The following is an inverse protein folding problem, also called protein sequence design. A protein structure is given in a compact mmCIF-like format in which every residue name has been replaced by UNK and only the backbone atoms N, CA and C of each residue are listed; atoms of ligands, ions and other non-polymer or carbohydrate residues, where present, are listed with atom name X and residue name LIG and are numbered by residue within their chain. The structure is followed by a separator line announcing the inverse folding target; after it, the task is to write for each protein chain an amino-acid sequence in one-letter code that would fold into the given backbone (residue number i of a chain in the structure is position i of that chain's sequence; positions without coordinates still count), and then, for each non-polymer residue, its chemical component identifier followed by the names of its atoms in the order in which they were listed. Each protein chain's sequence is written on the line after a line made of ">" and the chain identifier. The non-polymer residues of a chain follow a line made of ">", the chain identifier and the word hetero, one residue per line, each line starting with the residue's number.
data_IF_483222281689
#
_entry.id   IF_483222281689
#
_cell.length_a   1.000
_cell.length_b   1.000
_cell.length_c   1.000
_cell.angle_alpha   90.00
_cell.angle_beta   90.00
_cell.angle_gamma   90.00
#
_symmetry.space_group_name_H-M   'P 1'
#
loop_
_entity.id
_entity.type
_entity.pdbx_description
1 polymer ?
#
# COMPACT_ATOMS: atom_id res chain seq x y z
N UNK A 1 2.96 -3.03 -8.58
CA UNK A 1 2.52 -2.23 -10.06
C UNK A 1 0.80 -1.87 -9.58
N UNK A 2 0.12 -3.41 -9.63
CA UNK A 2 -1.15 -3.27 -9.70
C UNK A 2 -2.37 -2.21 -8.84
N UNK A 3 -1.32 -2.48 -7.72
CA UNK A 3 -2.35 -1.73 -6.44
C UNK A 3 -2.23 0.14 -6.73
N UNK A 4 -1.50 0.83 -7.20
CA UNK A 4 -0.88 1.63 -7.52
C UNK A 4 -1.90 2.13 -8.57
N UNK A 5 -1.78 1.70 -9.60
CA UNK A 5 -2.64 1.76 -10.67
C UNK A 5 -4.12 1.57 -10.55
N UNK A 6 -4.84 1.05 -9.72
CA UNK A 6 -5.82 0.60 -8.82
C UNK A 6 -6.06 1.93 -8.33
N UNK A 7 -5.54 2.36 -7.39
CA UNK A 7 -5.49 3.57 -6.73
C UNK A 7 -6.00 4.45 -7.29
N UNK A 8 -4.83 4.95 -8.59
CA UNK A 8 -4.74 5.92 -9.20
C UNK A 8 -6.27 5.88 -10.35
N UNK A 9 -6.86 4.76 -10.88
CA UNK A 9 -7.70 4.99 -11.40
C UNK A 9 -8.84 5.54 -10.99
N UNK A 10 -9.12 5.27 -9.24
CA UNK A 10 -10.22 5.53 -8.31
C UNK A 10 -10.33 6.68 -8.62
N UNK A 11 -9.07 7.55 -8.44
CA UNK A 11 -8.81 9.37 -7.86
C UNK A 11 -9.20 9.77 -9.31
N UNK A 12 -8.70 9.43 -10.20
CA UNK A 12 -8.99 9.86 -11.60
C UNK A 12 -10.39 9.25 -11.89
N UNK A 13 -11.25 8.09 -11.99
CA UNK A 13 -12.66 8.28 -11.62
C UNK A 13 -13.11 9.02 -10.74
N UNK A 14 -13.14 9.73 -9.74
CA UNK A 14 -13.43 10.79 -8.74
C UNK A 14 -13.30 12.13 -9.22
N UNK A 15 -12.28 12.17 -9.76
CA UNK A 15 -11.84 13.21 -10.33
C UNK A 15 -12.89 13.79 -11.60
N UNK A 16 -13.09 12.60 -12.21
CA UNK A 16 -13.80 12.92 -13.67
C UNK A 16 -15.32 13.03 -13.36
N UNK A 17 -15.49 12.51 -12.27
CA UNK A 17 -17.19 12.33 -11.69
C UNK A 17 -17.34 13.89 -11.04
N UNK A 18 -16.26 14.35 -10.50
CA UNK A 18 -16.66 15.64 -10.05
C UNK A 18 -16.34 16.68 -11.11
N UNK A 19 -15.48 16.97 -12.00
CA UNK A 19 -15.12 17.74 -13.38
C UNK A 19 -16.49 17.62 -14.36
N UNK A 20 -17.67 16.44 -14.10
CA UNK A 20 -18.61 16.09 -15.31
C UNK A 20 -19.34 16.87 -14.19
N UNK A 21 -19.60 16.71 -13.14
CA UNK A 21 -20.59 18.29 -12.29
C UNK A 21 -20.32 19.19 -12.25
N UNK A 22 -19.44 19.82 -12.42
CA UNK A 22 -19.28 20.88 -12.51
C UNK A 22 -20.02 21.86 -14.01
N UNK A 23 -21.46 22.75 -13.67
CA UNK A 23 -21.37 23.42 -14.93
C UNK A 23 -20.71 24.43 -15.51
N UNK A 24 -20.29 24.01 -16.84
CA UNK A 24 -19.65 24.96 -17.62
C UNK A 24 -20.32 25.79 -17.65
N UNK A 25 -20.02 27.42 -16.98
CA UNK A 25 -20.10 28.54 -16.54
C UNK A 25 -19.21 29.05 -17.96
N UNK A 26 -20.03 29.62 -18.77
CA UNK A 26 -19.22 30.31 -20.39
C UNK A 26 -18.98 31.15 -20.45
N UNK A 27 -17.92 32.24 -19.38
CA UNK A 27 -17.77 33.22 -20.95
C UNK A 27 -17.77 33.59 -21.45
N UNK A 28 -18.53 34.50 -22.23
CA UNK A 28 -18.04 35.17 -23.45
C UNK A 28 -18.68 36.45 -23.33
N UNK A 29 -17.79 37.26 -23.57
CA UNK A 29 -17.46 39.04 -23.30
C UNK A 29 -17.62 39.15 -25.49
N UNK A 30 -18.37 39.62 -25.59
CA UNK A 30 -18.39 41.04 -26.80
C UNK A 30 -17.42 40.70 -28.11
N UNK A 31 -18.36 40.93 -29.12
CA UNK A 31 -17.41 41.82 -30.09
C UNK A 31 -18.66 42.61 -30.80
N UNK A 32 -18.65 43.42 -30.99
CA UNK A 32 -19.79 45.05 -31.55
C UNK A 32 -19.75 44.57 -32.99
N UNK A 33 -21.02 45.23 -33.13
CA UNK A 33 -21.34 46.26 -34.05
C UNK A 33 -22.65 46.97 -34.00
N UNK A 34 -22.48 48.23 -34.03
CA UNK A 34 -23.97 49.23 -33.98
C UNK A 34 -24.76 49.32 -35.26
N UNK A 35 -25.79 50.25 -35.08
CA UNK A 35 -26.95 50.35 -36.19
C UNK A 35 -27.04 51.32 -37.41
N UNK A 36 -27.37 51.32 -38.12
CA UNK A 36 -27.86 52.64 -39.00
C UNK A 36 -29.67 52.44 -39.24
N UNK A 37 -29.95 53.91 -39.58
CA UNK A 37 -31.34 54.02 -39.30
C UNK A 37 -32.32 54.45 -39.91
N UNK A 38 -33.96 54.60 -40.09
CA UNK A 38 -35.11 55.04 -40.58
C UNK A 38 -35.32 55.17 -42.25
N UNK A 39 -36.13 55.88 -42.48
CA UNK A 39 -37.44 56.68 -41.53
C UNK A 39 -38.95 55.81 -41.77
N UNK A 40 -40.01 55.89 -40.78
CA UNK A 40 -40.50 57.31 -40.81
C UNK A 40 -41.57 56.76 -41.60
N UNK A 41 -43.32 56.80 -41.32
CA UNK A 41 -44.03 57.71 -40.34
C UNK A 41 -45.26 57.08 -40.01
N UNK A 42 -45.77 57.54 -38.56
CA UNK A 42 -46.91 57.25 -38.22
C UNK A 42 -48.63 57.38 -39.12
N UNK A 43 -49.35 56.93 -38.41
CA UNK A 43 -50.14 57.07 -37.63
C UNK A 43 -51.61 56.24 -37.80
N UNK A 44 -52.20 55.82 -36.60
CA UNK A 44 -53.52 56.37 -35.95
C UNK A 44 -54.57 55.54 -35.83
N UNK A 45 -55.15 55.38 -34.87
CA UNK A 45 -56.25 54.67 -34.01
C UNK A 45 -57.41 54.33 -34.31
N UNK A 46 -57.53 53.55 -33.30
CA UNK A 46 -59.49 53.24 -33.25
C UNK A 46 -59.89 51.37 -33.27
N UNK A 47 -59.93 50.83 -32.67
CA UNK A 47 -61.08 51.17 -31.44
C UNK A 47 -62.12 49.84 -31.48
N UNK A 48 -62.38 49.35 -30.48
CA UNK A 48 -63.90 48.98 -30.57
C UNK A 48 -64.53 47.26 -31.34
N UNK A 49 -65.15 46.71 -30.81
CA UNK A 49 -65.92 46.12 -29.89
C UNK A 49 -66.19 44.48 -29.49
N UNK A 50 -66.34 44.02 -28.77
CA UNK A 50 -67.06 42.55 -28.34
C UNK A 50 -68.75 42.94 -29.36
N UNK A 51 -69.33 41.98 -29.58
CA UNK A 51 -70.75 41.94 -29.73
C UNK A 51 -71.02 40.41 -30.38
N UNK A 52 -71.64 39.85 -29.00
CA UNK A 52 -72.49 38.76 -29.22
C UNK A 52 -73.80 38.35 -30.01
N UNK A 53 -74.22 36.87 -30.72
CA UNK A 53 -75.07 36.29 -30.90
C UNK A 53 -76.00 36.40 -31.83
N UNK A 54 -76.93 35.72 -32.29
CA UNK A 54 -76.75 34.25 -32.76
C UNK A 54 -77.07 34.11 -33.78
N UNK A 55 -77.13 32.45 -34.67
CA UNK A 55 -77.54 31.84 -35.79
C UNK A 55 -79.16 31.28 -35.52
N UNK A 56 -80.50 31.67 -36.19
CA UNK A 56 -80.79 30.15 -36.51
C UNK A 56 -80.58 29.46 -38.08
N UNK A 57 -80.93 28.70 -38.37
CA UNK A 57 -81.75 27.98 -39.64
C UNK A 57 -81.27 27.16 -40.50
N UNK A 58 -81.77 26.01 -40.73
CA UNK A 58 -81.27 25.55 -42.52
C UNK A 58 -82.77 25.22 -42.97
N UNK A 59 -82.66 25.57 -44.01
CA UNK A 59 -82.88 24.63 -45.47
C UNK A 59 -83.47 24.59 -46.81
N UNK A 60 -82.04 24.71 -47.67
CA UNK A 60 -82.68 24.49 -48.84
C UNK A 60 -82.95 25.69 -49.98
N UNK A 61 -82.66 25.67 -50.94
CA UNK A 61 -82.45 24.68 -52.37
C UNK A 61 -81.60 25.31 -53.29
N UNK A 62 -81.17 24.62 -54.18
CA UNK A 62 -81.05 24.25 -55.48
C UNK A 62 -80.07 24.46 -56.44
N UNK A 63 -79.46 23.90 -57.50
CA UNK A 63 -78.73 24.41 -58.49
C UNK A 63 -77.19 24.03 -58.84
N UNK A 64 -76.87 23.16 -59.01
CA UNK A 64 -76.06 22.79 -60.29
C UNK A 64 -74.76 23.77 -60.42
N UNK A 65 -73.93 22.59 -60.88
CA UNK A 65 -72.64 22.27 -61.24
C UNK A 65 -71.36 23.12 -60.98
N UNK A 66 -70.15 22.31 -61.28
CA UNK A 66 -68.65 22.53 -61.79
C UNK A 66 -67.83 21.88 -60.99
N UNK A 67 -66.97 20.83 -61.65
CA UNK A 67 -66.02 20.05 -60.79
C UNK A 67 -64.49 21.14 -61.41
N UNK A 68 -64.09 21.59 -60.31
CA UNK A 68 -62.55 21.53 -60.39
C UNK A 68 -61.18 21.67 -59.18
N UNK A 69 -61.04 20.70 -59.12
CA UNK A 69 -59.90 19.84 -57.89
C UNK A 69 -58.91 21.15 -58.36
N UNK A 70 -58.42 21.99 -57.22
CA UNK A 70 -57.06 23.29 -57.65
C UNK A 70 -55.99 22.95 -56.46
N UNK A 71 -55.36 22.12 -56.40
CA UNK A 71 -54.06 22.02 -55.68
C UNK A 71 -53.71 23.03 -55.54
N UNK A 72 -53.52 23.62 -54.17
CA UNK A 72 -52.82 24.72 -53.52
C UNK A 72 -51.43 24.29 -53.29
N UNK A 73 -50.56 25.37 -53.39
CA UNK A 73 -48.88 25.02 -53.31
C UNK A 73 -48.52 24.67 -51.84
N UNK A 74 -47.22 23.78 -51.85
CA UNK A 74 -46.59 23.42 -50.42
C UNK A 74 -45.68 24.91 -49.98
N UNK A 75 -46.03 25.04 -48.55
CA UNK A 75 -45.68 26.04 -48.10
C UNK A 75 -43.93 25.65 -47.71
N UNK A 76 -43.31 27.02 -48.09
CA UNK A 76 -41.95 27.00 -47.44
C UNK A 76 -41.37 26.38 -46.25
N UNK A 77 -40.28 26.37 -46.37
CA UNK A 77 -39.43 25.57 -45.14
C UNK A 77 -39.97 26.25 -44.14
N UNK A 78 -40.10 25.55 -42.75
CA UNK A 78 -40.49 25.81 -41.46
C UNK A 78 -39.02 26.51 -40.73
N UNK A 79 -39.31 27.22 -40.76
CA UNK A 79 -38.24 27.59 -39.30
C UNK A 79 -38.12 27.09 -38.07
N UNK A 80 -37.33 26.01 -38.07
CA UNK A 80 -36.96 25.17 -36.86
C UNK A 80 -35.68 25.78 -35.47
N UNK A 81 -35.18 27.24 -36.15
CA UNK A 81 -34.14 27.23 -35.34
C UNK A 81 -34.41 27.94 -34.08
N UNK A 82 -35.69 27.93 -33.83
CA UNK A 82 -36.33 27.82 -31.95
C UNK A 82 -36.13 26.56 -31.14
N UNK A 83 -35.77 25.37 -31.53
CA UNK A 83 -36.02 23.89 -31.32
C UNK A 83 -34.97 23.61 -30.08
N UNK A 84 -33.87 24.24 -30.66
CA UNK A 84 -32.32 23.79 -29.79
C UNK A 84 -32.21 24.61 -28.55
N UNK A 85 -33.44 25.15 -27.97
CA UNK A 85 -33.14 26.04 -26.42
C UNK A 85 -32.81 25.28 -25.38
N UNK A 86 -31.13 24.66 -25.43
CA UNK A 86 -30.53 24.33 -24.54
C UNK A 86 -30.58 24.69 -22.91
N UNK A 87 -32.01 24.75 -22.81
CA UNK A 87 -32.32 24.75 -20.92
C UNK A 87 -30.97 24.34 -20.18
N UNK A 88 -30.14 25.74 -19.46
CA UNK A 88 -29.45 25.29 -19.12
C UNK A 88 -30.05 25.04 -17.41
N UNK A 89 -29.29 23.83 -16.17
CA UNK A 89 -29.79 23.80 -15.35
C UNK A 89 -30.56 24.98 -13.92
N UNK A 90 -29.69 26.26 -14.23
CA UNK A 90 -30.62 27.37 -13.19
C UNK A 90 -31.70 27.91 -13.85
N UNK A 91 -32.14 27.57 -15.35
CA UNK A 91 -33.22 27.84 -15.73
C UNK A 91 -34.42 26.92 -15.74
N UNK A 92 -34.59 25.71 -14.70
CA UNK A 92 -34.90 24.76 -14.41
C UNK A 92 -36.04 25.49 -13.16
N UNK A 93 -37.38 24.67 -12.53
CA UNK A 93 -38.30 25.57 -11.68
C UNK A 93 -37.50 24.62 -10.47
N UNK A 94 -37.38 25.63 -9.16
CA UNK A 94 -36.45 25.59 -8.00
C UNK A 94 -36.46 24.23 -7.47
N UNK A 95 -37.62 23.79 -7.48
CA UNK A 95 -38.44 22.61 -6.78
C UNK A 95 -37.32 21.12 -7.65
N UNK A 96 -37.19 21.26 -8.88
CA UNK A 96 -36.14 20.33 -9.86
C UNK A 96 -35.07 20.26 -9.50
N UNK A 97 -34.13 21.33 -9.49
CA UNK A 97 -33.14 21.84 -8.98
C UNK A 97 -32.72 21.08 -7.48
N UNK A 98 -33.76 21.26 -6.37
CA UNK A 98 -33.80 20.96 -5.07
C UNK A 98 -33.66 19.27 -4.89
N UNK A 99 -34.71 18.53 -5.55
CA UNK A 99 -34.60 16.78 -5.81
C UNK A 99 -33.02 16.36 -6.18
N UNK A 100 -32.51 17.22 -7.50
CA UNK A 100 -31.56 16.42 -8.08
C UNK A 100 -30.06 16.67 -7.01
N UNK A 101 -30.30 18.03 -6.43
CA UNK A 101 -28.76 17.87 -5.31
C UNK A 101 -29.10 16.92 -4.05
N UNK A 102 -30.48 16.76 -3.32
CA UNK A 102 -30.92 15.41 -2.41
C UNK A 102 -30.17 14.05 -2.77
N UNK A 103 -30.66 13.58 -3.92
CA UNK A 103 -30.31 12.73 -4.48
C UNK A 103 -28.41 12.51 -4.89
N UNK A 104 -28.07 13.17 -6.08
CA UNK A 104 -26.07 13.88 -5.49
C UNK A 104 -26.01 13.19 -4.36
N UNK A 105 -26.31 14.19 -3.21
CA UNK A 105 -25.75 14.27 -1.85
C UNK A 105 -26.10 12.81 -0.96
N UNK A 106 -27.07 11.94 -1.19
CA UNK A 106 -27.49 11.09 -1.11
C UNK A 106 -26.42 9.89 -1.44
N UNK A 107 -26.19 9.39 -2.96
CA UNK A 107 -25.56 8.67 -3.46
C UNK A 107 -23.72 9.09 -2.73
N UNK A 108 -23.84 9.98 -3.28
CA UNK A 108 -22.39 10.58 -2.65
C UNK A 108 -21.76 9.95 -1.44
N UNK A 109 -22.85 10.38 -0.28
CA UNK A 109 -22.79 10.15 0.93
C UNK A 109 -22.91 8.70 1.46
N UNK A 110 -23.41 7.77 0.48
CA UNK A 110 -23.60 6.39 0.63
C UNK A 110 -22.72 6.10 -0.16
N UNK A 111 -21.92 6.11 -1.08
CA UNK A 111 -20.86 5.98 -1.67
C UNK A 111 -19.34 6.40 -1.07
N UNK A 112 -19.32 6.98 0.04
CA UNK A 112 -18.27 7.60 1.05
C UNK A 112 -18.62 6.79 2.28
N UNK A 113 -19.84 6.10 2.68
CA UNK A 113 -20.02 4.98 3.74
C UNK A 113 -19.73 4.17 4.02
N UNK A 114 -19.83 3.80 2.24
CA UNK A 114 -19.17 2.35 1.90
C UNK A 114 -17.71 1.96 1.67
N UNK A 115 -17.19 3.35 0.98
CA UNK A 115 -15.70 2.91 1.02
C UNK A 115 -15.00 2.94 2.72
N UNK A 116 -15.61 4.11 3.54
CA UNK A 116 -15.59 3.84 4.44
C UNK A 116 -15.36 2.76 5.74
N UNK A 117 -16.49 1.87 5.22
CA UNK A 117 -16.94 0.38 5.74
C UNK A 117 -16.24 -0.91 5.08
N UNK A 118 -15.44 -0.72 3.85
CA UNK A 118 -14.55 -1.45 3.20
C UNK A 118 -13.11 -1.22 3.39
N UNK A 119 -12.75 -0.12 4.07
CA UNK A 119 -11.43 0.17 4.30
C UNK A 119 -10.17 -0.99 5.30
N UNK A 120 -11.49 -1.12 6.17
CA UNK A 120 -10.42 -1.94 7.02
C UNK A 120 -10.47 -3.46 6.92
N UNK A 121 -11.19 -3.75 5.99
CA UNK A 121 -11.07 -5.51 5.41
C UNK A 121 -9.81 -5.33 4.47
N UNK A 122 -9.36 -4.54 3.53
CA UNK A 122 -8.58 -3.89 2.66
C UNK A 122 -6.88 -4.19 3.62
N UNK A 123 -6.87 -3.16 4.45
CA UNK A 123 -6.08 -2.55 5.45
C UNK A 123 -5.42 -4.41 5.86
N UNK A 124 -6.43 -5.41 6.58
CA UNK A 124 -5.96 -6.31 7.61
C UNK A 124 -5.88 -7.65 6.69
N UNK A 125 -6.25 -7.33 5.37
CA UNK A 125 -5.37 -8.48 4.08
C UNK A 125 -3.78 -7.99 4.23
N UNK A 126 -3.67 -6.61 3.90
CA UNK A 126 -2.87 -6.25 3.44
C UNK A 126 -1.37 -6.68 4.88
N UNK A 127 -1.84 -6.20 6.20
CA UNK A 127 -0.91 -6.30 6.82
C UNK A 127 -0.84 -7.88 7.42
N UNK A 128 -1.97 -8.63 7.28
CA UNK A 128 -1.06 -10.24 6.99
C UNK A 128 -0.47 -10.79 6.40
N UNK A 129 -0.40 -10.09 5.02
CA UNK A 129 0.56 -10.30 4.05
C UNK A 129 1.67 -10.40 4.25
N UNK A 130 2.11 -8.57 4.73
CA UNK A 130 2.99 -8.22 5.28
C UNK A 130 3.30 -9.27 6.11
N UNK A 131 2.39 -9.49 7.24
CA UNK A 131 3.41 -9.90 8.57
C UNK A 131 3.39 -11.57 8.08
N UNK A 132 3.67 -12.10 7.07
CA UNK A 132 3.85 -13.19 6.58
C UNK A 132 5.20 -13.04 5.97
N UNK A 133 5.71 -11.98 5.06
CA UNK A 133 6.41 -11.81 4.33
C UNK A 133 7.96 -11.79 5.68
N UNK A 134 7.44 -10.96 6.55
CA UNK A 134 8.10 -10.15 7.88
C UNK A 134 8.49 -11.60 8.40
N UNK A 135 8.01 -12.69 9.05
CA UNK A 135 8.19 -13.74 9.56
C UNK A 135 8.79 -14.86 8.83
N UNK A 136 8.57 -14.94 7.60
CA UNK A 136 9.27 -15.67 6.22
C UNK A 136 10.86 -15.09 6.59
N UNK A 137 11.43 -13.69 6.46
CA UNK A 137 12.38 -13.21 6.55
C UNK A 137 12.81 -13.61 8.06
N UNK A 138 12.64 -13.32 9.02
CA UNK A 138 12.73 -13.89 10.59
C UNK A 138 13.51 -15.14 10.69
N UNK A 139 12.50 -15.75 9.87
CA UNK A 139 12.83 -17.54 9.93
C UNK A 139 13.99 -17.60 9.30
N UNK A 140 13.67 -17.46 8.03
CA UNK A 140 15.18 -17.41 6.91
C UNK A 140 16.27 -17.30 7.58
N UNK A 141 16.47 -15.74 8.36
CA UNK A 141 17.67 -15.50 9.05
C UNK A 141 18.02 -16.24 10.16
N UNK A 142 17.49 -16.58 10.91
CA UNK A 142 17.48 -18.10 11.82
C UNK A 142 17.85 -18.94 11.38
N UNK A 143 17.60 -19.88 10.33
CA UNK A 143 18.12 -21.11 9.42
C UNK A 143 18.96 -20.83 9.38
N UNK A 144 19.57 -19.80 8.83
CA UNK A 144 21.24 -19.00 8.18
C UNK A 144 21.83 -18.59 9.04
N UNK A 145 21.28 -18.38 10.37
CA UNK A 145 22.30 -17.86 11.40
C UNK A 145 21.83 -18.17 12.65
N UNK A 146 22.00 -19.66 12.84
CA UNK A 146 21.62 -20.38 13.92
C UNK A 146 22.51 -19.62 14.95
N UNK A 147 22.10 -19.69 16.50
CA UNK A 147 22.20 -19.25 17.99
C UNK A 147 22.29 -17.80 17.45
N UNK A 148 21.55 -16.58 17.12
CA UNK A 148 21.50 -15.55 16.81
C UNK A 148 20.23 -15.28 17.57
N UNK A 149 20.53 -13.65 17.86
CA UNK A 149 19.90 -13.36 18.91
C UNK A 149 18.34 -12.09 18.54
N UNK A 150 17.48 -11.76 19.32
CA UNK A 150 16.52 -10.77 18.89
C UNK A 150 16.93 -9.53 18.61
N UNK A 151 18.31 -9.23 19.33
CA UNK A 151 18.55 -7.80 18.98
C UNK A 151 19.48 -7.74 17.24
N UNK A 152 20.48 -8.83 17.05
CA UNK A 152 21.24 -9.14 15.69
C UNK A 152 20.20 -8.76 14.83
N UNK A 153 18.96 -10.35 14.84
CA UNK A 153 17.69 -9.58 13.50
C UNK A 153 17.25 -8.12 13.92
N UNK A 154 17.23 -7.84 14.67
CA UNK A 154 16.67 -6.17 15.14
C UNK A 154 17.63 -5.32 14.15
N UNK A 155 18.88 -5.33 14.45
CA UNK A 155 19.96 -4.87 14.03
C UNK A 155 20.19 -5.05 12.27
N UNK A 156 20.31 -5.80 11.95
CA UNK A 156 20.20 -6.83 10.56
C UNK A 156 18.78 -6.49 9.69
N UNK A 157 17.67 -6.74 10.11
CA UNK A 157 16.55 -6.69 9.40
C UNK A 157 15.93 -5.14 9.54
N UNK A 158 16.65 -4.43 9.98
CA UNK A 158 15.90 -3.04 10.31
C UNK A 158 14.38 -2.62 10.79
N UNK A 159 13.96 -4.16 12.16
CA UNK A 159 13.03 -3.83 12.76
C UNK A 159 13.06 -3.45 14.13
N UNK A 160 11.92 -3.71 14.41
CA UNK A 160 11.51 -3.03 15.35
C UNK A 160 11.68 -3.94 16.96
N UNK A 161 12.21 -4.37 17.94
CA UNK A 161 12.35 -5.44 18.68
C UNK A 161 10.89 -6.21 19.55
N UNK A 162 9.77 -5.08 18.85
CA UNK A 162 8.35 -5.38 19.54
C UNK A 162 8.02 -6.58 18.61
N UNK A 163 8.01 -6.17 17.14
CA UNK A 163 7.63 -6.80 15.83
C UNK A 163 8.18 -8.29 15.98
N UNK A 164 9.62 -8.13 16.12
CA UNK A 164 10.38 -8.81 16.17
C UNK A 164 9.66 -9.84 17.16
N UNK A 165 9.80 -9.63 18.17
CA UNK A 165 9.25 -10.28 19.32
C UNK A 165 7.77 -11.44 18.67
N UNK A 166 7.11 -10.53 18.61
CA UNK A 166 5.45 -11.05 17.78
C UNK A 166 5.66 -12.27 17.07
N UNK A 167 6.62 -12.24 16.31
CA UNK A 167 7.04 -13.03 14.88
C UNK A 167 7.76 -14.00 15.53
N UNK A 168 8.56 -13.66 16.53
CA UNK A 168 9.24 -15.23 17.10
C UNK A 168 8.58 -16.54 18.21
N UNK A 169 7.55 -15.59 18.76
CA UNK A 169 6.13 -15.99 19.43
C UNK A 169 5.71 -16.73 18.98
N UNK A 170 5.41 -16.16 17.72
CA UNK A 170 4.87 -17.21 16.65
C UNK A 170 4.91 -18.19 15.71
N UNK A 171 6.38 -18.20 15.61
CA UNK A 171 7.31 -19.37 14.99
C UNK A 171 7.80 -20.22 16.06
N UNK A 172 7.90 -19.83 17.85
CA UNK A 172 8.03 -20.85 18.51
C UNK A 172 6.56 -21.42 18.55
N UNK A 173 5.36 -20.95 18.33
CA UNK A 173 3.82 -21.72 18.81
C UNK A 173 3.90 -22.28 17.81
N UNK A 174 4.12 -22.60 16.14
CA UNK A 174 4.12 -23.19 15.26
C UNK A 174 5.25 -23.90 15.23
N UNK A 175 6.21 -24.31 16.14
CA UNK A 175 7.13 -25.48 16.74
C UNK A 175 8.42 -25.31 15.20
N UNK A 176 8.33 -24.02 14.74
CA UNK A 176 9.35 -23.84 13.62
C UNK A 176 11.01 -23.41 14.05
N UNK A 177 10.68 -23.00 15.22
CA UNK A 177 12.00 -22.53 16.59
C UNK A 177 12.08 -22.95 17.75
N UNK A 178 13.38 -23.03 17.74
CA UNK A 178 13.58 -23.31 19.37
C UNK A 178 14.47 -22.12 20.18
N UNK A 179 14.05 -21.62 21.25
CA UNK A 179 14.73 -20.89 22.49
C UNK A 179 15.62 -21.69 23.35
N UNK A 180 16.77 -21.48 22.96
CA UNK A 180 18.33 -21.76 24.07
C UNK A 180 18.55 -20.40 25.14
N UNK A 181 18.38 -21.11 26.45
CA UNK A 181 18.61 -19.69 27.34
C UNK A 181 20.02 -19.54 27.90
N UNK A 182 20.85 -18.99 27.17
CA UNK A 182 22.41 -19.12 27.70
C UNK A 182 22.20 -17.72 29.09
N UNK A 183 23.52 -17.84 29.80
CA UNK A 183 23.67 -16.95 30.96
C UNK A 183 22.92 -15.38 31.27
N UNK A 184 23.26 -15.10 29.73
CA UNK A 184 23.16 -13.60 29.20
C UNK A 184 21.74 -13.11 28.14
N UNK A 185 21.67 -14.37 27.67
CA UNK A 185 21.00 -14.33 25.82
C UNK A 185 20.21 -15.10 26.06
N UNK A 186 19.03 -15.11 25.12
CA UNK A 186 17.97 -16.21 24.51
C UNK A 186 19.20 -16.45 23.04
N UNK A 187 19.17 -17.46 22.89
CA UNK A 187 19.84 -18.00 21.48
C UNK A 187 18.18 -18.57 20.52
N UNK A 188 18.52 -17.90 19.13
CA UNK A 188 17.33 -18.76 18.56
C UNK A 188 18.20 -19.50 17.14
N UNK A 189 17.26 -20.74 17.73
CA UNK A 189 17.86 -22.09 16.45
C UNK A 189 16.53 -22.51 15.56
N UNK A 190 16.56 -23.00 14.56
CA UNK A 190 15.62 -23.72 13.69
C UNK A 190 15.55 -24.82 14.51
N UNK A 191 13.79 -25.46 14.76
CA UNK A 191 12.80 -26.40 15.44
C UNK A 191 13.42 -27.66 14.40
N UNK A 192 14.65 -28.38 13.86
CA UNK A 192 14.77 -29.51 12.77
C UNK A 192 15.69 -30.49 13.38
N UNK A 193 15.72 -30.21 14.53
CA UNK A 193 16.63 -31.67 15.05
C UNK A 193 17.92 -31.79 14.06
N UNK A 194 18.83 -30.62 13.52
CA UNK A 194 19.55 -30.51 12.96
C UNK A 194 20.92 -30.05 13.77
N UNK A 195 20.54 -29.64 15.33
CA UNK A 195 21.54 -29.33 16.23
C UNK A 195 20.82 -30.22 17.59
N UNK A 196 22.01 -30.93 17.55
CA UNK A 196 21.75 -31.36 19.31
C UNK A 196 21.78 -30.54 20.42
N UNK A 197 21.70 -30.99 21.68
CA UNK A 197 21.29 -30.10 23.18
C UNK A 197 22.84 -29.44 23.16
N UNK A 198 23.70 -30.31 23.21
CA UNK A 198 25.33 -30.25 23.06
C UNK A 198 25.96 -29.22 22.42
N UNK A 199 25.24 -29.36 20.75
CA UNK A 199 25.65 -28.36 19.82
C UNK A 199 25.16 -27.34 19.82
N UNK A 200 24.38 -27.23 20.59
CA UNK A 200 23.64 -25.69 20.66
C UNK A 200 24.20 -24.67 21.67
N UNK A 201 24.31 -25.64 22.93
CA UNK A 201 24.96 -24.87 23.78
C UNK A 201 26.56 -24.72 23.21
N UNK A 202 26.94 -24.69 22.37
CA UNK A 202 28.78 -24.89 21.66
C UNK A 202 28.31 -23.43 21.11
N UNK A 203 27.30 -23.72 20.15
CA UNK A 203 27.00 -22.56 19.10
C UNK A 203 26.99 -21.69 20.40
N UNK A 204 25.88 -21.51 20.79
CA UNK A 204 25.63 -20.01 21.87
C UNK A 204 26.75 -20.02 22.84
N UNK A 205 28.19 -21.01 23.12
CA UNK A 205 28.92 -20.11 23.69
C UNK A 205 29.78 -19.30 22.41
N UNK A 206 30.36 -19.85 20.97
CA UNK A 206 31.11 -19.10 20.28
C UNK A 206 30.77 -18.25 20.00
N UNK A 207 29.21 -17.68 19.57
CA UNK A 207 28.70 -16.76 19.48
C UNK A 207 28.21 -15.30 19.94
N UNK A 208 29.13 -15.61 21.47
CA UNK A 208 29.43 -13.94 21.76
C UNK A 208 30.53 -13.41 21.25
N UNK A 209 30.63 -12.24 21.27
CA UNK A 209 32.06 -11.39 20.36
C UNK A 209 33.31 -11.76 20.36
N UNK A 210 33.51 -11.98 21.60
CA UNK A 210 34.77 -12.08 21.84
C UNK A 210 35.30 -13.69 21.41
N UNK A 211 34.38 -14.97 21.92
CA UNK A 211 34.32 -16.09 21.55
C UNK A 211 34.42 -15.71 20.20
N UNK A 212 33.79 -15.49 19.18
CA UNK A 212 34.17 -15.34 17.71
C UNK A 212 34.67 -15.17 17.55
N UNK A 213 35.43 -13.97 18.00
CA UNK A 213 37.34 -13.52 17.55
C UNK A 213 38.32 -14.86 18.15
N UNK A 214 38.19 -14.92 19.32
CA UNK A 214 39.16 -16.24 19.73
C UNK A 214 39.32 -16.99 18.82
N UNK A 215 37.68 -17.80 18.25
CA UNK A 215 37.64 -18.99 17.30
C UNK A 215 38.19 -18.66 15.81
N UNK A 216 37.77 -17.90 15.65
CA UNK A 216 38.40 -17.24 14.29
C UNK A 216 39.76 -17.49 14.04
N UNK A 217 40.62 -16.17 15.26
CA UNK A 217 41.70 -16.47 15.21
C UNK A 217 42.50 -17.68 15.45
N UNK A 218 42.07 -18.83 16.11
CA UNK A 218 42.49 -20.01 16.46
C UNK A 218 42.66 -21.08 15.73
N UNK A 219 41.53 -20.29 14.48
CA UNK A 219 41.15 -21.21 13.19
C UNK A 219 42.16 -21.37 12.47
N UNK A 220 42.45 -19.64 12.32
CA UNK A 220 44.08 -19.26 11.41
C UNK A 220 45.26 -19.72 11.97
N UNK A 221 45.17 -19.42 13.42
CA UNK A 221 46.44 -19.91 14.13
C UNK A 221 46.50 -20.90 15.38
N UNK A 222 46.58 -22.38 14.89
CA UNK A 222 46.28 -23.11 15.82
C UNK A 222 47.66 -23.20 16.69
N UNK A 223 47.19 -23.20 18.15
CA UNK A 223 48.51 -23.27 19.07
C UNK A 223 49.38 -22.12 19.37
N UNK A 224 48.10 -21.22 19.08
CA UNK A 224 49.01 -19.98 19.94
C UNK A 224 49.02 -19.68 21.38
N UNK A 225 49.54 -19.01 21.50
CA UNK A 225 49.75 -18.60 23.04
C UNK A 225 48.58 -17.51 23.53
N UNK A 226 48.37 -17.17 25.04
CA UNK A 226 47.32 -16.64 25.86
C UNK A 226 47.81 -15.14 24.56
N UNK A 227 48.92 -14.63 25.30
CA UNK A 227 49.44 -13.70 24.68
C UNK A 227 49.74 -12.91 23.36
N UNK A 228 49.62 -13.84 22.63
CA UNK A 228 49.20 -13.81 20.67
C UNK A 228 47.70 -13.51 20.97
N UNK A 229 46.87 -14.45 21.53
CA UNK A 229 45.42 -14.27 21.71
C UNK A 229 44.90 -12.87 22.02
N UNK A 230 45.79 -11.97 23.06
CA UNK A 230 45.26 -10.73 23.31
C UNK A 230 45.74 -9.94 22.71
N UNK A 231 46.97 -9.98 22.13
CA UNK A 231 47.20 -9.00 21.08
C UNK A 231 46.15 -8.86 19.88
N UNK A 232 46.50 -10.13 19.57
CA UNK A 232 44.59 -10.39 18.50
C UNK A 232 43.71 -9.08 18.91
N UNK A 233 43.19 -9.50 20.20
CA UNK A 233 41.63 -9.18 20.57
C UNK A 233 41.91 -7.62 20.61
N UNK A 234 43.28 -7.08 21.22
CA UNK A 234 43.58 -5.78 21.56
C UNK A 234 42.97 -5.64 22.76
N UNK A 235 43.16 -6.58 23.97
CA UNK A 235 43.49 -6.57 25.43
C UNK A 235 44.05 -7.37 26.08
N UNK A 236 43.80 -6.97 27.62
CA UNK A 236 45.23 -7.73 28.19
C UNK A 236 45.18 -9.05 28.49
N UNK A 237 46.76 -9.59 28.68
CA UNK A 237 46.25 -11.38 28.75
C UNK A 237 45.72 -11.60 30.27
N UNK A 238 44.98 -11.55 30.92
CA UNK A 238 44.21 -11.34 31.92
C UNK A 238 42.65 -11.18 31.43
N UNK A 239 42.56 -10.01 30.38
CA UNK A 239 41.44 -10.18 29.98
C UNK A 239 40.94 -11.64 29.16
N UNK A 240 41.64 -12.11 28.37
CA UNK A 240 42.05 -13.25 27.24
C UNK A 240 42.08 -14.41 28.54
N UNK A 241 42.50 -14.82 29.26
CA UNK A 241 42.51 -15.51 29.62
C UNK A 241 41.33 -16.00 30.51
N UNK A 242 40.40 -15.00 31.30
CA UNK A 242 39.10 -15.17 31.48
C UNK A 242 38.07 -15.67 30.89
N UNK A 243 38.56 -15.32 29.07
CA UNK A 243 37.44 -14.97 28.29
C UNK A 243 37.50 -17.09 27.74
N UNK A 244 38.94 -17.14 27.36
CA UNK A 244 39.55 -18.54 27.45
C UNK A 244 39.26 -19.96 28.56
N UNK A 245 39.20 -19.41 29.95
CA UNK A 245 38.76 -19.89 30.56
C UNK A 245 37.55 -20.21 30.88
N UNK A 246 36.45 -19.19 30.17
CA UNK A 246 35.02 -19.45 29.50
C UNK A 246 35.22 -20.92 28.76
N UNK A 247 35.61 -20.67 27.68
CA UNK A 247 35.64 -21.06 26.21
C UNK A 247 35.98 -22.67 26.44
N UNK A 248 37.13 -22.74 27.83
CA UNK A 248 37.66 -23.88 27.88
C UNK A 248 36.43 -25.18 28.57
N UNK A 249 35.91 -24.21 29.66
CA UNK A 249 34.72 -24.70 30.31
C UNK A 249 33.46 -25.39 30.06
N UNK A 250 33.32 -24.51 28.61
CA UNK A 250 32.44 -24.80 27.82
C UNK A 250 32.53 -26.19 26.58
N UNK A 251 33.93 -26.69 26.73
CA UNK A 251 34.10 -27.27 25.72
C UNK A 251 35.00 -26.56 24.18
N UNK A 252 34.69 -25.42 24.05
CA UNK A 252 35.37 -24.97 23.24
C UNK A 252 36.68 -24.78 22.06
N UNK A 253 37.26 -24.82 23.88
CA UNK A 253 38.83 -25.02 23.31
C UNK A 253 39.67 -25.90 24.31
N UNK A 254 40.88 -26.43 23.86
CA UNK A 254 41.10 -27.13 25.19
C UNK A 254 42.87 -25.96 25.03
N UNK A 255 43.22 -26.74 25.92
CA UNK A 255 45.01 -26.02 26.29
C UNK A 255 46.08 -27.54 26.08
N UNK A 256 47.33 -26.83 25.77
CA UNK A 256 47.92 -28.66 26.15
C UNK A 256 49.38 -27.30 26.28
N UNK A 257 50.04 -28.11 27.69
CA UNK A 257 51.67 -27.59 27.16
C UNK A 257 52.41 -27.70 26.26
N UNK A 258 53.05 -26.87 26.25
CA UNK A 258 54.02 -26.71 25.16
C UNK A 258 55.83 -26.15 25.39
N UNK A 259 56.57 -27.11 25.87
CA UNK A 259 57.50 -26.15 26.97
C UNK A 259 57.07 -25.42 27.75
N UNK A 260 57.88 -24.30 27.99
CA UNK A 260 57.52 -22.96 29.01
C UNK A 260 56.03 -22.38 28.52
N UNK A 261 55.45 -22.59 27.47
CA UNK A 261 54.50 -22.30 26.83
C UNK A 261 53.10 -22.64 26.67
N UNK A 262 51.77 -22.43 27.17
CA UNK A 262 50.47 -23.18 26.65
C UNK A 262 50.05 -22.78 25.94
N UNK A 263 49.50 -23.53 25.13
CA UNK A 263 49.25 -23.03 23.71
C UNK A 263 47.77 -23.84 23.35
N UNK A 264 46.67 -23.40 23.04
CA UNK A 264 45.34 -23.55 22.59
C UNK A 264 45.06 -24.13 21.78
N UNK A 265 44.02 -24.52 21.69
CA UNK A 265 43.36 -25.55 20.13
C UNK A 265 41.50 -25.54 20.10
N UNK A 266 41.37 -25.68 18.89
CA UNK A 266 39.59 -25.67 19.36
C UNK A 266 39.49 -27.21 19.07
N UNK A 267 38.24 -27.74 19.81
CA UNK A 267 38.31 -29.00 19.85
C UNK A 267 37.67 -29.50 18.00
N UNK A 268 37.85 -30.55 18.18
CA UNK A 268 37.45 -31.25 17.03
C UNK A 268 36.04 -31.02 16.38
N UNK A 269 35.22 -31.26 17.36
CA UNK A 269 33.82 -31.27 17.66
C UNK A 269 33.60 -29.83 17.37
N UNK A 270 33.95 -28.40 17.68
CA UNK A 270 33.51 -27.28 17.12
C UNK A 270 34.36 -27.05 16.05
N UNK A 271 35.54 -27.21 15.28
CA UNK A 271 35.54 -27.30 13.77
C UNK A 271 34.88 -28.51 12.96
N UNK A 272 34.42 -29.45 13.06
CA UNK A 272 33.31 -30.02 12.81
C UNK A 272 31.89 -29.26 12.48
N UNK A 273 31.60 -28.76 13.78
CA UNK A 273 30.83 -27.98 13.69
C UNK A 273 30.48 -26.54 12.55
N UNK A 274 31.79 -25.76 12.89
CA UNK A 274 32.11 -24.69 12.02
C UNK A 274 31.91 -25.04 10.31
N UNK A 275 32.92 -26.01 10.30
CA UNK A 275 32.86 -26.66 8.47
C UNK A 275 30.73 -26.94 8.27
N UNK A 276 30.77 -27.61 8.67
CA UNK A 276 29.18 -27.63 9.11
C UNK A 276 28.15 -26.70 8.16
N UNK A 277 28.93 -25.28 8.86
CA UNK A 277 27.86 -23.76 8.75
C UNK A 277 28.37 -23.25 7.74
N UNK A 278 29.56 -23.44 7.44
CA UNK A 278 30.18 -22.39 6.40
C UNK A 278 31.10 -22.98 5.45
N UNK A 279 30.98 -23.59 4.36
CA UNK A 279 31.85 -23.17 3.29
C UNK A 279 31.88 -21.74 3.33
N UNK A 280 32.99 -21.91 3.62
CA UNK A 280 34.00 -20.44 3.71
C UNK A 280 33.88 -19.28 2.66
N UNK A 281 32.95 -18.66 3.06
CA UNK A 281 32.87 -17.37 1.86
C UNK A 281 33.94 -16.33 2.15
N UNK A 282 35.45 -16.63 1.71
CA UNK A 282 36.48 -16.06 1.49
C UNK A 282 36.07 -13.91 1.03
#
# INVERSE_FOLDING_TARGET
>A
MRLKHALNTLIVILLLIIVSTLPASAAQTTVDNYPIPGPGDTSGASGNTVGFSPIPGPRNSSGASGDTISLSPIPGPVDTSGADATITFWQLPLRIQVEQITWIAAVTAAALAAVLKLWPIVIGKLKNRRDNEIRERIYNYIKNNPGTTMADISRRENLNLGTIRYHITRLQSDHKITLVKSEKFVRLFRNSGVYTEREKAIISSISRPAAISIVSYLREAPGATIDEIAGHLHITSSGAYVQLKKLIRDGVVYREPAGRFLKYYLNEEVLALIARQLPVSV
#
